data_IF_298403629697
#
_entry.id   IF_298403629697
#
_cell.length_a   1.000
_cell.length_b   1.000
_cell.length_c   1.000
_cell.angle_alpha   90.00
_cell.angle_beta   90.00
_cell.angle_gamma   90.00
#
_symmetry.space_group_name_H-M   'P 1'
#
loop_
_entity.id
_entity.type
_entity.pdbx_description
1 polymer ?
#
# COMPACT_ATOMS: atom_id res chain seq x y z
N UNK A 1 -3.00 3.19 -1.27
CA UNK A 1 -3.81 2.00 -0.60
C UNK A 1 -5.67 2.31 -1.54
N UNK A 2 -5.98 2.88 -1.57
CA UNK A 2 -6.76 3.38 -3.23
C UNK A 2 -6.73 3.01 -3.97
N UNK A 3 -6.18 2.84 -4.42
CA UNK A 3 -5.75 2.15 -5.97
C UNK A 3 -5.26 0.79 -5.93
N UNK A 4 -4.46 0.10 -5.07
CA UNK A 4 -4.50 -1.09 -4.66
C UNK A 4 -5.62 -1.90 -4.82
N UNK A 5 -6.86 -1.47 -4.15
CA UNK A 5 -7.98 -2.07 -3.30
C UNK A 5 -8.98 -1.93 -4.59
N UNK A 6 -9.00 -0.72 -5.38
CA UNK A 6 -9.86 -0.97 -6.61
C UNK A 6 -9.34 -1.95 -7.52
N UNK A 7 -7.57 -2.49 -7.91
CA UNK A 7 -7.34 -2.98 -8.96
C UNK A 7 -7.36 -4.18 -8.76
N UNK A 8 -7.07 -4.60 -7.42
CA UNK A 8 -6.73 -5.98 -6.77
C UNK A 8 -8.23 -6.47 -6.47
N UNK A 9 -9.54 -5.79 -5.94
CA UNK A 9 -10.57 -5.43 -5.24
C UNK A 9 -10.34 -6.47 -3.99
N UNK A 10 -9.10 -6.25 -3.54
CA UNK A 10 -8.92 -6.74 -1.81
C UNK A 10 -8.92 -5.43 -1.03
N UNK A 11 -9.22 -5.50 0.33
CA UNK A 11 -8.74 -4.98 1.53
C UNK A 11 -7.01 -5.00 2.05
N UNK A 12 -6.74 -3.74 1.40
CA UNK A 12 -5.33 -4.14 2.08
C UNK A 12 -5.28 -4.45 3.56
N UNK A 13 -3.90 -5.11 3.83
CA UNK A 13 -4.07 -5.96 4.98
C UNK A 13 -5.15 -6.89 5.52
N UNK A 14 -6.21 -7.16 4.73
CA UNK A 14 -7.36 -7.89 5.33
C UNK A 14 -6.40 -9.17 6.44
N UNK A 15 -5.35 -9.54 6.30
CA UNK A 15 -5.22 -10.35 7.27
C UNK A 15 -4.35 -10.67 8.27
N UNK A 16 -4.41 -9.00 8.46
CA UNK A 16 -3.96 -7.99 9.95
C UNK A 16 -4.85 -8.11 10.95
N UNK A 17 -5.14 -9.06 11.80
CA UNK A 17 -6.07 -8.60 13.09
C UNK A 17 -5.79 -7.32 13.59
N UNK A 18 -6.43 -6.52 13.49
CA UNK A 18 -6.27 -4.65 14.44
C UNK A 18 -6.53 -4.99 16.16
N UNK A 19 -7.47 -6.21 16.05
CA UNK A 19 -8.21 -6.14 17.48
C UNK A 19 -7.46 -7.44 18.72
N UNK A 20 -6.12 -7.60 18.32
CA UNK A 20 -5.98 -8.67 19.56
C UNK A 20 -4.76 -8.39 20.06
N UNK A 21 -4.97 -6.81 20.52
CA UNK A 21 -3.96 -6.52 21.51
C UNK A 21 -2.87 -6.88 22.68
N UNK A 22 -2.46 -8.25 22.45
CA UNK A 22 -1.34 -8.85 23.45
C UNK A 22 -0.12 -9.03 22.45
N UNK A 23 0.31 -9.55 21.20
CA UNK A 23 1.62 -9.15 20.60
C UNK A 23 1.87 -8.85 19.20
N UNK A 24 0.51 -7.75 19.15
CA UNK A 24 0.73 -7.22 17.84
C UNK A 24 0.91 -5.86 17.32
N UNK A 25 2.27 -5.24 17.02
CA UNK A 25 2.07 -3.92 16.74
C UNK A 25 1.52 -3.61 15.67
N UNK A 26 1.17 -2.10 16.13
CA UNK A 26 -0.50 -1.39 15.59
C UNK A 26 -0.15 -1.56 13.98
N UNK A 27 -1.18 -1.59 13.27
CA UNK A 27 -1.23 -1.97 11.70
C UNK A 27 -0.06 -0.21 11.06
N UNK A 28 -0.20 1.11 12.02
CA UNK A 28 0.55 1.98 11.93
C UNK A 28 1.96 2.08 11.71
N UNK A 29 2.77 1.15 13.13
CA UNK A 29 3.52 0.89 13.20
C UNK A 29 4.49 -0.05 11.85
N UNK A 30 4.04 -1.13 11.82
CA UNK A 30 4.02 -1.51 10.29
C UNK A 30 4.17 -1.39 8.94
N UNK A 31 3.16 -0.11 8.56
CA UNK A 31 3.74 0.77 7.99
C UNK A 31 4.96 1.53 7.84
N UNK A 32 5.50 2.17 8.86
CA UNK A 32 6.27 2.83 8.82
C UNK A 32 7.55 2.33 9.05
N UNK A 33 7.38 0.99 9.51
CA UNK A 33 8.56 -0.23 9.28
C UNK A 33 8.70 -0.52 7.77
N UNK A 34 7.74 0.00 6.94
CA UNK A 34 8.10 -0.04 5.69
C UNK A 34 7.45 -1.15 4.95
N UNK A 35 6.50 -1.73 5.42
CA UNK A 35 5.43 -3.11 5.34
C UNK A 35 4.16 -2.67 4.37
N UNK A 36 3.76 -3.37 3.11
CA UNK A 36 3.31 -3.12 2.21
C UNK A 36 2.97 -4.46 1.90
N UNK A 37 1.31 -4.35 1.43
CA UNK A 37 0.32 -5.45 0.87
C UNK A 37 1.22 -5.86 -0.13
N UNK A 38 1.18 -7.17 -0.48
CA UNK A 38 1.45 -8.13 -2.11
C UNK A 38 0.84 -7.53 -3.01
N UNK A 39 1.20 -7.28 -3.82
CA UNK A 39 0.67 -6.83 -5.37
C UNK A 39 0.45 -8.12 -6.11
N UNK A 40 -0.69 -8.76 -6.38
CA UNK A 40 -0.37 -10.17 -7.39
C UNK A 40 -1.42 -9.87 -8.09
N UNK A 41 -1.30 -10.54 -9.81
CA UNK A 41 -2.44 -10.62 -10.64
C UNK A 41 -2.08 -8.78 -11.43
N UNK A 42 -1.78 -8.35 -11.11
CA UNK A 42 -2.18 -7.00 -11.52
C UNK A 42 -1.13 -6.72 -13.29
N UNK A 43 -1.24 -5.46 -14.01
CA UNK A 43 -0.30 -5.62 -15.01
C UNK A 43 0.81 -4.57 -14.51
N UNK A 44 1.80 -4.80 -15.08
CA UNK A 44 3.23 -3.89 -15.03
C UNK A 44 2.97 -2.55 -14.31
N UNK A 45 2.52 -1.60 -14.85
CA UNK A 45 1.98 -0.60 -14.98
C UNK A 45 1.47 -0.12 -13.73
N UNK A 46 0.14 -0.89 -13.44
CA UNK A 46 -0.43 -0.44 -12.34
C UNK A 46 0.94 -0.85 -10.85
N UNK A 47 1.16 -2.12 -10.56
CA UNK A 47 1.91 -2.58 -10.12
C UNK A 47 3.23 -1.35 -9.44
N UNK A 48 3.90 -1.10 -10.78
CA UNK A 48 4.81 0.25 -10.50
C UNK A 48 4.80 1.53 -10.45
N UNK A 49 3.06 2.04 -10.81
CA UNK A 49 2.72 3.05 -10.16
C UNK A 49 2.26 2.84 -8.43
N UNK A 50 1.50 1.86 -8.63
CA UNK A 50 1.28 1.38 -6.85
C UNK A 50 2.59 1.65 -5.59
N UNK A 51 3.41 1.28 -6.30
CA UNK A 51 4.80 0.85 -5.73
C UNK A 51 5.42 2.75 -5.67
N UNK A 52 5.15 2.97 -6.60
CA UNK A 52 5.73 4.17 -6.75
C UNK A 52 4.78 5.59 -5.66
N UNK A 53 4.08 5.19 -5.66
CA UNK A 53 3.04 6.09 -4.54
C UNK A 53 3.21 5.94 -3.27
N UNK A 54 3.82 4.57 -2.59
CA UNK A 54 4.10 3.70 -1.65
C UNK A 54 5.63 3.80 -1.58
N UNK A 55 6.19 4.42 -1.87
CA UNK A 55 7.84 4.54 -1.66
C UNK A 55 8.04 5.07 -0.07
N UNK A 56 8.87 4.80 0.36
CA UNK A 56 9.13 5.07 1.97
C UNK A 56 9.51 6.55 2.02
N UNK A 57 10.47 7.03 0.82
CA UNK A 57 10.89 8.27 1.24
C UNK A 57 9.66 9.48 0.16
N UNK A 58 9.06 10.00 0.61
CA UNK A 58 8.28 10.73 0.35
C UNK A 58 8.20 11.72 -0.80
N UNK A 59 10.12 11.84 -1.04
CA UNK A 59 10.27 12.51 -2.39
C UNK A 59 10.41 11.78 -3.93
N UNK A 60 10.21 10.48 -3.85
CA UNK A 60 9.71 9.69 -4.53
C UNK A 60 8.75 9.38 -5.32
N UNK A 61 7.66 10.04 -3.98
CA UNK A 61 6.32 9.92 -4.89
C UNK A 61 5.72 10.55 -5.84
N UNK A 62 5.10 10.03 -6.72
CA UNK A 62 4.24 11.37 -7.47
C UNK A 62 3.56 12.14 -6.91
N UNK A 63 3.24 13.35 -7.47
CA UNK A 63 2.20 14.65 -7.18
C UNK A 63 1.15 13.95 -7.56
N UNK A 64 -0.29 14.45 -7.18
CA UNK A 64 -1.46 13.98 -7.92
C UNK A 64 -1.89 14.64 -9.01
N UNK A 65 -0.74 16.06 -10.25
CA UNK A 65 -0.75 16.71 -11.07
C UNK A 65 -0.12 15.76 -11.83
N UNK A 66 1.35 14.66 -11.33
CA UNK A 66 1.79 14.00 -12.23
C UNK A 66 1.44 12.59 -12.66
N UNK A 67 0.11 12.78 -12.21
CA UNK A 67 -1.03 11.49 -12.09
C UNK A 67 -1.99 11.65 -13.08
N UNK A 68 -2.53 13.23 -13.38
CA UNK A 68 -3.37 13.69 -13.65
C UNK A 68 -3.20 13.83 -15.76
N UNK A 69 -4.10 13.52 -16.51
CA UNK A 69 -3.73 13.61 -18.06
C UNK A 69 -3.92 15.31 -17.88
#
# INVERSE_FOLDING_TARGET
MVMYEVFSGVSPFKDVDCDNDNESQSLAIRVCNGERPEIQGLPPLIVELIKKCWDSDPTKRPSAEDLSA
#
